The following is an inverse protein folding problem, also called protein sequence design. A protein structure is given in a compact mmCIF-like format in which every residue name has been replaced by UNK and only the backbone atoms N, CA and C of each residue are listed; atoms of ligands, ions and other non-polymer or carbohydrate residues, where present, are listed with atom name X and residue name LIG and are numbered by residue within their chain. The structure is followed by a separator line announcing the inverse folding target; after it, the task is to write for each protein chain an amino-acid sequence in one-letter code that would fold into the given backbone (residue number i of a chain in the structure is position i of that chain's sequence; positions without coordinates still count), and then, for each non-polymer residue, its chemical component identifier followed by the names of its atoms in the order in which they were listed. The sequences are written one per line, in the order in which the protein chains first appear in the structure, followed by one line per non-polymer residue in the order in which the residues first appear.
data_IF_374273233440
#
_entry.id   IF_374273233440
#
_cell.length_a   1.000
_cell.length_b   1.000
_cell.length_c   1.000
_cell.angle_alpha   90.00
_cell.angle_beta   90.00
_cell.angle_gamma   90.00
#
_symmetry.space_group_name_H-M   'P 1'
#
loop_
_entity.id
_entity.type
_entity.pdbx_description
1 polymer ?
#
# COMPACT_ATOMS: atom_id res chain seq x y z
N UNK A 1 -67.39 56.22 48.43
CA UNK A 1 -66.79 55.45 47.95
C UNK A 1 -67.43 53.59 47.59
N UNK A 2 -67.25 53.32 46.25
CA UNK A 2 -68.98 52.26 46.40
C UNK A 2 -67.63 50.67 46.16
N UNK A 3 -69.00 50.01 47.05
CA UNK A 3 -68.05 48.57 47.10
C UNK A 3 -67.84 47.96 46.32
N UNK A 4 -68.13 48.25 44.95
CA UNK A 4 -67.70 47.65 43.91
C UNK A 4 -66.02 47.96 43.22
N UNK A 5 -65.60 49.59 43.66
CA UNK A 5 -64.65 49.50 43.93
C UNK A 5 -63.47 48.20 44.28
N UNK A 6 -63.98 47.88 45.42
CA UNK A 6 -62.78 47.52 46.36
C UNK A 6 -63.12 46.43 45.83
N UNK A 7 -64.50 45.62 45.39
CA UNK A 7 -64.46 44.46 44.80
C UNK A 7 -63.47 44.29 43.58
N UNK A 8 -63.94 45.14 42.85
CA UNK A 8 -63.04 44.92 41.37
C UNK A 8 -61.01 44.90 41.23
N UNK A 9 -60.81 45.99 42.79
CA UNK A 9 -59.00 45.86 43.29
C UNK A 9 -58.99 44.59 43.39
N UNK A 10 -59.61 43.95 44.66
CA UNK A 10 -59.27 42.92 45.03
C UNK A 10 -59.14 41.45 43.81
N UNK A 11 -60.14 41.34 42.86
CA UNK A 11 -60.15 40.34 41.63
C UNK A 11 -58.85 40.85 40.89
N UNK A 12 -58.34 42.42 40.48
CA UNK A 12 -57.68 42.51 39.79
C UNK A 12 -55.71 42.22 40.71
N UNK A 13 -55.97 42.11 41.95
CA UNK A 13 -54.61 41.77 42.27
C UNK A 13 -54.46 40.54 42.64
N UNK A 14 -55.96 40.23 43.10
CA UNK A 14 -55.53 38.40 42.81
C UNK A 14 -55.53 37.56 41.61
N UNK A 15 -55.76 38.33 40.13
CA UNK A 15 -55.53 37.82 38.54
C UNK A 15 -54.24 38.20 38.69
N UNK A 16 -53.61 39.34 39.18
CA UNK A 16 -51.99 39.91 38.74
C UNK A 16 -50.98 38.60 39.62
N UNK A 17 -51.42 38.34 40.73
CA UNK A 17 -50.61 37.04 41.86
C UNK A 17 -50.68 35.55 40.88
N UNK A 18 -51.88 35.93 40.01
CA UNK A 18 -51.78 34.09 39.74
C UNK A 18 -50.91 34.26 37.92
N UNK A 19 -51.09 35.34 38.01
CA UNK A 19 -50.33 35.58 36.44
C UNK A 19 -48.82 35.49 36.78
N UNK A 20 -47.77 36.26 37.90
CA UNK A 20 -46.96 36.32 38.15
C UNK A 20 -46.92 34.66 38.35
N UNK A 21 -47.54 33.83 39.87
CA UNK A 21 -47.16 32.43 39.57
C UNK A 21 -47.27 31.61 38.68
N UNK A 22 -47.74 31.81 37.61
CA UNK A 22 -47.92 30.92 36.06
C UNK A 22 -46.72 31.48 35.51
N UNK A 23 -46.20 32.64 35.27
CA UNK A 23 -44.98 33.13 35.14
C UNK A 23 -43.40 32.78 35.43
N UNK A 24 -43.70 32.50 36.44
CA UNK A 24 -42.64 31.69 37.72
C UNK A 24 -42.43 29.99 37.26
N UNK A 25 -43.78 29.30 37.10
CA UNK A 25 -44.15 27.98 36.91
C UNK A 25 -43.71 27.76 35.17
N UNK A 26 -44.11 28.75 34.22
CA UNK A 26 -43.10 28.25 32.87
C UNK A 26 -41.66 28.95 32.92
N UNK A 27 -41.09 29.54 33.49
CA UNK A 27 -39.76 29.83 33.16
C UNK A 27 -38.94 28.77 34.40
N UNK A 28 -39.54 28.45 35.56
CA UNK A 28 -39.40 27.29 36.26
C UNK A 28 -39.36 25.78 35.42
N UNK A 29 -40.03 25.63 34.38
CA UNK A 29 -40.53 24.62 33.31
C UNK A 29 -39.08 24.35 32.14
N UNK A 30 -39.01 25.69 31.50
CA UNK A 30 -38.05 26.16 30.53
C UNK A 30 -36.65 25.83 31.12
N UNK A 31 -36.47 26.24 32.63
CA UNK A 31 -35.09 26.27 33.14
C UNK A 31 -35.15 24.21 33.00
N UNK A 32 -35.51 23.74 33.39
CA UNK A 32 -35.46 22.16 33.77
C UNK A 32 -35.58 21.50 32.26
N UNK A 33 -36.35 22.05 31.37
CA UNK A 33 -35.87 21.47 29.76
C UNK A 33 -34.92 21.68 29.47
N UNK A 34 -33.96 22.63 29.81
CA UNK A 34 -32.87 23.51 29.22
C UNK A 34 -31.78 22.06 30.25
N UNK A 35 -31.93 22.55 31.33
CA UNK A 35 -31.33 21.28 32.28
C UNK A 35 -31.01 19.88 31.75
N UNK A 36 -31.68 19.54 31.27
CA UNK A 36 -32.23 18.18 30.87
C UNK A 36 -31.33 18.18 29.49
N UNK A 37 -31.51 18.92 28.52
CA UNK A 37 -30.98 18.97 27.14
C UNK A 37 -29.27 19.11 28.02
N UNK A 38 -28.35 19.68 28.74
CA UNK A 38 -27.21 19.96 28.91
C UNK A 38 -26.82 19.04 29.43
N UNK A 39 -27.42 17.81 30.84
CA UNK A 39 -27.00 16.83 30.85
C UNK A 39 -26.97 15.92 29.70
N UNK A 40 -28.07 15.90 29.10
CA UNK A 40 -27.72 14.80 27.34
C UNK A 40 -26.91 15.01 26.93
N UNK A 41 -25.73 16.58 26.42
CA UNK A 41 -25.22 17.10 25.84
C UNK A 41 -23.70 16.55 26.57
N UNK A 42 -24.05 17.06 28.01
CA UNK A 42 -22.38 16.39 28.80
C UNK A 42 -22.47 14.90 28.67
N UNK A 43 -23.06 13.86 28.88
CA UNK A 43 -23.48 12.66 28.50
C UNK A 43 -22.75 11.82 27.44
N UNK A 44 -23.48 12.24 26.38
CA UNK A 44 -23.18 12.18 24.65
C UNK A 44 -21.63 12.73 24.52
N UNK A 45 -21.79 14.09 24.99
CA UNK A 45 -20.39 14.76 24.51
C UNK A 45 -19.12 13.97 25.32
N UNK A 46 -19.34 13.24 26.28
CA UNK A 46 -18.23 12.85 27.21
C UNK A 46 -18.32 11.21 26.65
N UNK A 47 -19.44 10.59 26.30
CA UNK A 47 -19.33 9.48 25.76
C UNK A 47 -18.66 9.40 24.37
N UNK A 48 -18.94 10.69 23.54
CA UNK A 48 -17.69 10.63 22.21
C UNK A 48 -16.62 10.86 22.25
N UNK A 49 -16.28 12.12 23.46
CA UNK A 49 -15.25 12.47 23.75
C UNK A 49 -14.18 11.22 24.04
N UNK A 50 -14.95 10.23 24.49
CA UNK A 50 -14.08 8.72 25.43
C UNK A 50 -13.81 7.58 24.21
N UNK A 51 -15.10 7.64 23.21
CA UNK A 51 -14.92 6.58 22.01
C UNK A 51 -14.05 7.52 20.84
N UNK A 52 -13.48 8.66 20.79
CA UNK A 52 -12.98 9.09 19.79
C UNK A 52 -11.41 8.33 20.40
N UNK A 53 -10.26 8.46 21.13
CA UNK A 53 -9.31 7.91 21.39
C UNK A 53 -9.38 6.18 20.98
N UNK A 54 -10.46 5.49 21.50
CA UNK A 54 -10.45 4.17 21.21
C UNK A 54 -10.92 3.35 19.68
N UNK A 55 -11.54 4.87 18.53
CA UNK A 55 -11.78 4.87 17.44
C UNK A 55 -10.49 4.71 16.43
N UNK A 56 -9.76 6.28 17.31
CA UNK A 56 -8.20 6.05 16.69
C UNK A 56 -7.29 4.54 17.01
N UNK A 57 -7.04 4.22 18.71
CA UNK A 57 -6.37 2.79 18.93
C UNK A 57 -6.67 1.68 17.44
N UNK A 58 -8.33 1.54 17.69
CA UNK A 58 -8.80 0.68 16.65
C UNK A 58 -8.03 0.80 15.42
N UNK A 59 -8.59 1.58 14.66
CA UNK A 59 -8.12 2.48 13.21
C UNK A 59 -6.40 2.10 13.24
N UNK A 60 -5.75 3.06 14.13
CA UNK A 60 -4.33 2.57 13.77
C UNK A 60 -3.81 1.06 14.02
N UNK A 61 -4.35 0.54 14.18
CA UNK A 61 -3.90 -1.57 14.42
C UNK A 61 -4.92 -2.08 13.13
N UNK A 62 -5.58 -1.47 12.96
CA UNK A 62 -6.47 -1.68 11.47
C UNK A 62 -5.57 -1.38 10.62
N UNK A 63 -5.03 -0.07 10.29
CA UNK A 63 -3.87 0.50 9.48
C UNK A 63 -3.05 -0.42 9.44
N UNK A 64 -2.51 -0.57 10.64
CA UNK A 64 -1.53 -1.59 10.56
C UNK A 64 -1.45 -2.75 9.88
N UNK A 65 -2.58 -3.88 10.23
CA UNK A 65 -2.67 -4.40 9.49
C UNK A 65 -2.69 -4.58 7.60
N UNK A 66 -2.82 -3.44 7.32
CA UNK A 66 -2.58 -3.59 5.39
C UNK A 66 -1.07 -3.48 5.30
N UNK A 67 -0.54 -2.94 6.15
CA UNK A 67 0.76 -2.82 5.78
C UNK A 67 1.91 -3.83 6.13
N UNK A 68 1.18 -5.16 6.87
CA UNK A 68 1.83 -6.18 7.41
C UNK A 68 2.05 -6.36 5.87
N UNK A 69 3.52 -7.29 6.20
CA UNK A 69 4.09 -8.19 5.14
C UNK A 69 3.25 -9.88 4.94
N UNK A 70 3.31 -10.31 3.62
CA UNK A 70 2.61 -12.11 4.15
C UNK A 70 2.93 -12.76 5.23
N UNK A 71 4.60 -12.88 5.38
CA UNK A 71 5.01 -13.58 6.51
C UNK A 71 4.28 -13.19 7.90
N UNK A 72 4.35 -11.77 8.27
CA UNK A 72 3.38 -11.33 9.14
C UNK A 72 1.96 -11.27 9.87
N UNK A 73 1.50 -11.25 8.29
CA UNK A 73 0.01 -11.63 8.66
C UNK A 73 -0.28 -13.05 9.01
N UNK A 74 0.89 -14.41 8.16
CA UNK A 74 0.20 -15.64 8.76
C UNK A 74 0.85 -15.77 10.39
N UNK A 75 1.81 -14.91 10.59
CA UNK A 75 2.17 -14.85 12.58
C UNK A 75 1.12 -14.63 12.93
N UNK A 76 0.38 -13.43 12.61
CA UNK A 76 -0.94 -12.83 13.42
C UNK A 76 -1.85 -14.05 13.40
N UNK A 77 -2.16 -14.66 11.96
CA UNK A 77 -2.79 -16.00 12.24
C UNK A 77 -2.44 -16.97 13.15
N UNK A 78 -1.59 -17.84 13.15
CA UNK A 78 -0.77 -18.46 13.82
C UNK A 78 -1.06 -17.92 15.95
N UNK A 79 -0.83 -16.85 15.99
CA UNK A 79 -0.98 -16.20 17.21
C UNK A 79 -2.65 -15.93 17.84
N UNK A 80 -3.98 -15.50 16.51
CA UNK A 80 -5.14 -15.62 17.12
C UNK A 80 -5.50 -17.64 17.31
N UNK A 81 -5.02 -18.44 16.46
CA UNK A 81 -4.81 -19.39 16.59
C UNK A 81 -4.37 -20.42 17.75
N UNK A 82 -3.87 -19.61 17.87
CA UNK A 82 -2.87 -20.08 19.79
C UNK A 82 -3.92 -19.27 20.95
N UNK A 83 -4.56 -18.01 20.50
CA UNK A 83 -4.95 -17.48 22.06
C UNK A 83 -6.44 -18.23 21.63
N UNK A 84 -6.92 -18.83 20.57
CA UNK A 84 -7.99 -19.57 20.58
C UNK A 84 -7.89 -21.10 21.47
N UNK A 85 -6.76 -21.74 21.30
CA UNK A 85 -6.54 -23.22 22.03
C UNK A 85 -6.70 -22.69 23.12
N UNK A 86 -6.18 -21.40 23.90
CA UNK A 86 -5.33 -21.26 25.27
C UNK A 86 -7.47 -21.09 26.23
N UNK A 87 -7.99 -20.25 24.84
CA UNK A 87 -9.04 -20.15 25.43
C UNK A 87 -10.32 -20.80 25.78
N UNK A 88 -10.40 -22.16 24.96
CA UNK A 88 -10.93 -23.30 24.67
C UNK A 88 -10.33 -24.12 26.01
N UNK A 89 -9.37 -24.13 25.85
CA UNK A 89 -9.03 -24.94 27.08
C UNK A 89 -9.04 -24.71 28.47
N UNK A 90 -9.87 -23.33 28.86
CA UNK A 90 -10.78 -23.60 30.22
C UNK A 90 -11.48 -23.00 30.29
N UNK A 91 -12.25 -23.63 31.31
CA UNK A 91 -13.93 -23.82 32.12
C UNK A 91 -13.58 -22.59 32.73
N UNK A 92 -14.62 -21.53 32.66
CA UNK A 92 -15.25 -20.58 32.98
C UNK A 92 -16.67 -20.53 33.77
N UNK A 93 -16.55 -20.58 34.99
CA UNK A 93 -17.92 -20.97 36.02
C UNK A 93 -18.63 -19.37 36.19
N UNK A 94 -17.83 -18.41 35.77
CA UNK A 94 -18.35 -16.83 36.05
C UNK A 94 -19.09 -16.50 34.73
N UNK A 95 -20.59 -16.55 34.81
CA UNK A 95 -21.40 -15.66 33.56
C UNK A 95 -20.73 -14.49 33.26
N UNK A 96 -20.27 -13.50 33.90
CA UNK A 96 -19.77 -12.04 33.49
C UNK A 96 -18.35 -12.92 32.64
N UNK A 97 -17.33 -13.85 32.76
CA UNK A 97 -16.53 -13.78 32.50
C UNK A 97 -16.95 -14.53 31.62
N UNK A 98 -18.61 -15.30 31.11
CA UNK A 98 -18.44 -16.17 29.48
C UNK A 98 -18.93 -14.87 28.70
N UNK A 99 -19.47 -14.36 28.91
CA UNK A 99 -20.39 -13.04 27.90
C UNK A 99 -18.60 -12.22 27.10
N UNK A 100 -17.84 -11.72 28.43
CA UNK A 100 -16.70 -11.17 27.82
C UNK A 100 -16.32 -11.91 26.99
N UNK A 101 -15.31 -13.35 27.19
CA UNK A 101 -14.90 -14.38 26.31
C UNK A 101 -15.74 -14.45 25.34
N UNK A 102 -16.96 -14.71 25.24
CA UNK A 102 -18.16 -14.96 24.08
C UNK A 102 -17.63 -13.32 22.69
N UNK A 103 -17.92 -11.97 23.11
CA UNK A 103 -17.45 -11.36 22.80
C UNK A 103 -15.79 -11.39 21.90
N UNK A 104 -14.75 -11.46 22.67
CA UNK A 104 -13.42 -11.85 22.26
C UNK A 104 -12.97 -12.69 21.32
N UNK A 105 -14.02 -13.64 21.79
CA UNK A 105 -14.04 -14.63 20.29
C UNK A 105 -14.56 -14.62 19.70
N UNK A 106 -16.10 -13.57 19.35
CA UNK A 106 -16.05 -13.02 17.82
C UNK A 106 -15.61 -12.35 17.26
N UNK A 107 -14.97 -11.18 18.29
CA UNK A 107 -13.91 -10.17 17.60
C UNK A 107 -12.51 -11.38 17.10
N UNK A 108 -12.00 -11.68 17.96
CA UNK A 108 -10.95 -12.95 17.63
C UNK A 108 -11.36 -13.61 15.73
N UNK A 109 -12.26 -13.99 15.87
CA UNK A 109 -12.90 -14.77 14.72
C UNK A 109 -13.08 -13.80 13.34
N UNK A 110 -13.69 -12.47 13.49
CA UNK A 110 -13.42 -11.53 12.55
C UNK A 110 -11.82 -11.35 12.20
N UNK A 111 -11.31 -10.73 13.12
CA UNK A 111 -9.58 -10.48 12.79
C UNK A 111 -9.20 -11.70 12.32
N UNK A 112 -9.42 -13.25 12.48
CA UNK A 112 -8.95 -13.81 11.70
C UNK A 112 -9.30 -13.99 9.95
N UNK A 113 -10.48 -13.89 9.71
CA UNK A 113 -11.63 -13.39 8.67
C UNK A 113 -10.75 -12.60 7.59
N UNK A 114 -10.93 -11.49 8.64
CA UNK A 114 -9.75 -10.43 7.79
C UNK A 114 -8.78 -10.43 7.73
N UNK A 115 -8.03 -11.37 8.32
CA UNK A 115 -6.11 -11.60 7.91
C UNK A 115 -6.42 -12.14 6.87
N UNK A 116 -6.70 -13.51 6.74
CA UNK A 116 -7.24 -14.61 5.83
C UNK A 116 -7.71 -13.81 4.44
N UNK A 117 -8.40 -12.73 4.41
CA UNK A 117 -8.67 -12.46 3.08
C UNK A 117 -7.96 -11.46 2.55
N UNK A 118 -7.53 -10.47 3.15
CA UNK A 118 -5.89 -10.14 3.21
C UNK A 118 -4.87 -10.38 2.51
N UNK A 119 -4.68 -11.77 3.52
CA UNK A 119 -3.44 -13.01 2.73
C UNK A 119 -3.77 -13.20 1.52
N UNK A 120 -5.01 -13.70 1.05
CA UNK A 120 -5.55 -14.62 0.20
C UNK A 120 -5.39 -13.06 -1.38
N UNK A 121 -6.02 -12.06 -1.10
CA UNK A 121 -5.53 -11.08 -1.72
C UNK A 121 -4.15 -10.19 -2.27
N UNK A 122 -3.50 -10.60 -1.14
CA UNK A 122 -2.22 -9.91 -1.41
C UNK A 122 -1.43 -11.34 -2.45
N UNK A 123 -1.32 -12.25 -2.35
CA UNK A 123 -0.98 -13.40 -2.51
C UNK A 123 -1.31 -13.59 -4.26
N UNK A 124 -3.34 -13.30 -4.19
CA UNK A 124 -3.52 -13.16 -5.91
C UNK A 124 -2.86 -12.22 -6.93
N UNK A 125 -2.93 -11.05 -5.70
CA UNK A 125 -1.93 -9.55 -6.46
C UNK A 125 -0.54 -10.18 -7.04
N UNK A 126 0.48 -10.01 -5.86
CA UNK A 126 1.31 -11.19 -6.39
C UNK A 126 1.41 -12.02 -7.51
N UNK A 127 0.60 -12.89 -7.71
CA UNK A 127 0.08 -14.12 -8.61
C UNK A 127 0.57 -12.97 -10.23
N UNK A 128 -0.83 -12.63 -9.96
CA UNK A 128 -0.62 -11.53 -11.05
C UNK A 128 0.57 -10.20 -11.39
N UNK A 129 1.15 -10.01 -10.93
CA UNK A 129 2.03 -8.91 -10.84
C UNK A 129 3.44 -10.14 -11.24
N UNK A 130 3.68 -11.25 -11.26
CA UNK A 130 4.39 -12.39 -11.46
C UNK A 130 4.39 -12.51 -12.94
N UNK A 131 3.04 -13.31 -13.31
CA UNK A 131 2.14 -13.14 -14.41
C UNK A 131 2.40 -12.62 -15.60
N UNK A 132 2.26 -11.09 -15.06
CA UNK A 132 2.47 -9.84 -15.87
C UNK A 132 4.42 -10.09 -15.80
N UNK A 133 4.74 -9.54 -15.45
CA UNK A 133 6.30 -9.70 -15.75
C UNK A 133 6.85 -11.12 -16.57
N UNK A 134 6.03 -12.03 -15.92
CA UNK A 134 5.75 -13.46 -17.24
C UNK A 134 5.80 -13.30 -19.02
N UNK A 135 5.08 -12.54 -19.07
CA UNK A 135 4.01 -12.07 -19.88
C UNK A 135 4.98 -11.10 -21.03
N UNK A 136 5.31 -9.94 -20.50
CA UNK A 136 6.30 -9.33 -20.69
C UNK A 136 7.77 -9.32 -20.88
N UNK A 137 8.56 -10.06 -20.12
CA UNK A 137 9.55 -11.07 -20.27
C UNK A 137 9.64 -11.91 -22.22
N UNK A 138 8.11 -12.97 -22.21
CA UNK A 138 8.27 -13.63 -23.41
C UNK A 138 7.86 -12.49 -24.41
N UNK A 139 7.66 -11.69 -24.24
CA UNK A 139 6.81 -10.52 -25.34
C UNK A 139 8.00 -10.18 -26.12
N UNK A 140 8.98 -9.79 -25.21
CA UNK A 140 10.51 -8.80 -25.05
C UNK A 140 11.34 -9.85 -25.79
N UNK A 141 11.63 -11.07 -25.31
CA UNK A 141 11.93 -12.37 -25.96
C UNK A 141 11.99 -12.58 -27.34
N UNK A 142 10.81 -12.49 -27.64
CA UNK A 142 9.92 -12.75 -29.36
C UNK A 142 10.38 -11.41 -30.17
N UNK A 143 10.20 -10.07 -29.84
CA UNK A 143 10.40 -8.97 -29.74
C UNK A 143 11.51 -8.81 -30.52
N UNK A 144 12.92 -9.66 -29.50
CA UNK A 144 13.93 -9.96 -29.56
C UNK A 144 14.72 -10.72 -30.60
N UNK A 145 14.20 -11.67 -30.85
CA UNK A 145 14.32 -12.89 -32.07
C UNK A 145 13.85 -12.65 -32.96
N UNK A 146 12.71 -11.47 -33.33
CA UNK A 146 12.28 -11.15 -34.45
C UNK A 146 13.43 -9.75 -35.07
N UNK A 147 13.92 -9.18 -34.01
CA UNK A 147 15.32 -7.82 -34.25
C UNK A 147 16.49 -8.70 -34.80
N UNK A 148 16.98 -10.04 -33.82
CA UNK A 148 17.43 -10.61 -34.48
C UNK A 148 17.76 -11.04 -36.22
N UNK A 149 16.54 -11.48 -36.62
CA UNK A 149 16.37 -11.85 -37.87
C UNK A 149 16.52 -10.79 -38.56
N UNK A 150 16.16 -9.88 -38.62
CA UNK A 150 16.27 -8.56 -39.02
C UNK A 150 17.48 -8.05 -39.36
N UNK A 151 18.21 -8.57 -38.46
CA UNK A 151 20.18 -8.04 -38.41
C UNK A 151 20.66 -8.95 -38.78
N UNK A 152 19.90 -10.41 -39.06
CA UNK A 152 20.71 -11.35 -39.16
C UNK A 152 22.00 -12.00 -38.52
N UNK A 153 21.88 -11.33 -36.85
CA UNK A 153 23.02 -12.03 -35.74
C UNK A 153 21.74 -13.10 -35.03
N UNK A 154 22.36 -13.98 -34.48
CA UNK A 154 22.01 -14.73 -33.20
C UNK A 154 22.04 -14.27 -31.87
N UNK A 155 22.62 -13.54 -31.62
CA UNK A 155 23.13 -13.18 -29.93
C UNK A 155 22.89 -11.60 -29.97
N UNK A 156 22.67 -11.29 -29.19
CA UNK A 156 23.06 -9.78 -28.49
C UNK A 156 21.06 -9.01 -28.84
N UNK A 157 20.77 -7.94 -28.48
CA UNK A 157 20.26 -6.90 -28.54
C UNK A 157 20.04 -5.74 -29.09
N UNK A 158 19.29 -4.66 -29.54
CA UNK A 158 19.71 -3.13 -29.92
C UNK A 158 19.46 -2.73 -28.70
N UNK A 159 20.53 -1.20 -29.09
CA UNK A 159 19.93 -0.43 -27.96
C UNK A 159 18.93 0.56 -27.47
N UNK A 160 18.60 1.27 -26.41
CA UNK A 160 17.63 1.96 -26.39
C UNK A 160 17.32 3.01 -27.32
N UNK A 161 16.40 4.09 -27.61
CA UNK A 161 16.06 5.03 -28.01
C UNK A 161 17.02 6.49 -27.53
N UNK A 162 17.73 6.22 -26.41
CA UNK A 162 18.65 7.04 -25.81
C UNK A 162 19.93 6.20 -26.37
N UNK A 163 20.15 5.57 -26.71
CA UNK A 163 21.98 4.93 -27.25
C UNK A 163 22.05 4.11 -26.23
N UNK A 164 21.33 4.19 -25.30
CA UNK A 164 21.78 2.76 -24.38
C UNK A 164 21.43 1.19 -24.50
N UNK A 165 22.81 0.47 -24.00
CA UNK A 165 22.57 -1.00 -24.39
C UNK A 165 21.28 -1.13 -22.62
N UNK A 166 20.69 -2.40 -22.88
CA UNK A 166 20.56 -2.84 -22.03
C UNK A 166 20.99 -3.35 -21.21
N UNK A 167 20.69 -3.32 -19.69
CA UNK A 167 21.06 -3.81 -18.57
C UNK A 167 22.34 -4.91 -18.11
N UNK A 168 21.32 -6.12 -18.76
CA UNK A 168 22.23 -7.26 -19.37
C UNK A 168 22.94 -7.55 -20.56
N UNK A 169 23.30 -6.35 -21.48
CA UNK A 169 23.78 -6.36 -22.47
C UNK A 169 24.95 -5.03 -22.71
N UNK A 170 25.65 -5.24 -21.85
CA UNK A 170 26.86 -4.57 -21.40
C UNK A 170 27.69 -3.73 -22.78
N UNK A 171 28.29 -4.83 -23.47
CA UNK A 171 29.09 -4.68 -24.58
C UNK A 171 28.34 -3.79 -25.82
N UNK A 172 28.87 -2.76 -26.51
CA UNK A 172 28.28 -1.99 -26.90
C UNK A 172 28.88 -2.47 -28.87
N UNK A 173 28.37 -2.21 -29.74
CA UNK A 173 28.72 -2.95 -31.02
C UNK A 173 28.06 -1.71 -32.24
N UNK A 174 29.12 -1.44 -32.77
CA UNK A 174 28.94 0.08 -34.42
C UNK A 174 29.30 -0.78 -35.13
N UNK A 175 28.78 -0.74 -36.09
CA UNK A 175 28.66 -1.46 -37.50
C UNK A 175 29.33 0.01 -38.56
N UNK A 176 30.65 -0.01 -38.28
CA UNK A 176 31.45 0.92 -39.25
C UNK A 176 32.51 0.45 -39.71
N UNK A 177 32.94 -0.96 -40.30
CA UNK A 177 33.58 -1.22 -40.97
C UNK A 177 33.41 -0.65 -42.50
N UNK A 178 34.75 -0.59 -43.00
CA UNK A 178 34.79 -0.43 -44.46
C UNK A 178 34.63 -1.56 -44.91
N UNK A 179 33.41 -1.39 -46.48
CA UNK A 179 33.06 -2.58 -47.15
C UNK A 179 33.81 -3.19 -47.43
N UNK A 180 35.44 -3.39 -47.28
CA UNK A 180 36.59 -4.45 -47.70
C UNK A 180 36.75 -5.63 -46.08
N UNK A 181 36.22 -5.11 -45.26
CA UNK A 181 36.57 -5.99 -44.07
C UNK A 181 35.39 -7.11 -43.89
N UNK A 182 35.97 -8.55 -43.70
CA UNK A 182 35.22 -9.55 -43.35
C UNK A 182 33.98 -9.35 -42.21
N UNK A 183 34.12 -8.60 -41.07
CA UNK A 183 33.64 -8.46 -39.78
C UNK A 183 32.43 -7.13 -39.89
N UNK A 184 31.58 -7.27 -39.05
CA UNK A 184 30.37 -6.66 -39.58
C UNK A 184 30.30 -5.42 -38.45
N UNK A 185 31.23 -5.09 -37.54
CA UNK A 185 31.61 -4.10 -37.12
C UNK A 185 32.54 -4.21 -35.88
N UNK A 186 32.85 -3.44 -35.10
CA UNK A 186 34.00 -3.04 -33.93
C UNK A 186 32.57 -2.68 -32.36
N UNK A 187 33.05 -4.15 -31.72
CA UNK A 187 32.75 -3.92 -30.44
C UNK A 187 33.85 -3.51 -28.94
N UNK A 188 32.81 -2.90 -28.03
CA UNK A 188 33.15 -2.02 -26.76
C UNK A 188 33.16 -2.48 -25.60
N UNK A 189 33.67 -2.47 -24.33
CA UNK A 189 33.37 -3.10 -23.39
C UNK A 189 33.22 -1.30 -22.67
N UNK A 190 32.33 -1.62 -21.28
CA UNK A 190 32.19 -0.32 -20.60
C UNK A 190 33.45 0.77 -20.24
N UNK A 191 34.82 0.03 -20.39
CA UNK A 191 35.66 0.39 -19.33
C UNK A 191 36.72 1.25 -20.92
N UNK A 192 36.29 0.87 -21.77
CA UNK A 192 36.73 1.34 -23.22
C UNK A 192 36.70 2.85 -23.55
N UNK A 193 37.82 3.38 -23.67
CA UNK A 193 37.19 4.78 -24.02
C UNK A 193 36.57 5.93 -25.08
N UNK A 194 36.48 4.75 -26.01
CA UNK A 194 35.63 4.34 -27.15
C UNK A 194 34.11 4.16 -26.82
N UNK A 195 33.52 3.82 -25.70
CA UNK A 195 32.86 3.00 -25.37
C UNK A 195 31.12 4.21 -25.81
N UNK A 196 31.60 5.69 -25.22
CA UNK A 196 30.30 6.39 -25.66
C UNK A 196 29.97 6.30 -27.27
N UNK A 197 30.67 5.29 -27.75
CA UNK A 197 30.47 6.14 -29.68
C UNK A 197 28.80 5.27 -29.38
N UNK A 198 28.23 5.56 -30.50
CA UNK A 198 26.74 5.60 -31.11
C UNK A 198 27.09 3.48 -31.08
N UNK A 199 26.09 3.07 -30.66
CA UNK A 199 25.68 1.67 -30.72
C UNK A 199 24.87 1.49 -31.31
N UNK A 200 24.74 0.36 -32.37
CA UNK A 200 23.92 -0.19 -33.38
C UNK A 200 23.48 -1.44 -32.63
N UNK A 201 24.41 -2.02 -32.23
CA UNK A 201 23.66 -3.26 -31.56
C UNK A 201 24.55 -3.50 -30.30
N UNK A 202 24.04 -4.72 -28.94
CA UNK A 202 24.65 -4.34 -27.42
C UNK A 202 24.61 -6.09 -27.22
N UNK A 203 25.84 -6.66 -26.80
CA UNK A 203 26.27 -8.17 -26.50
C UNK A 203 26.17 -8.05 -24.87
N UNK A 204 25.97 -9.41 -24.36
CA UNK A 204 26.11 -9.88 -22.84
C UNK A 204 27.04 -9.96 -23.01
N UNK A 205 28.23 -10.49 -23.60
CA UNK A 205 29.77 -10.98 -23.06
C UNK A 205 30.50 -11.16 -24.76
N UNK A 206 31.57 -11.08 -24.45
CA UNK A 206 33.09 -11.20 -26.10
C UNK A 206 32.50 -11.98 -27.08
N UNK A 207 32.43 -13.32 -26.65
CA UNK A 207 32.13 -14.76 -27.66
C UNK A 207 30.34 -14.13 -28.45
N UNK A 208 29.53 -14.05 -27.71
CA UNK A 208 28.70 -13.47 -28.43
C UNK A 208 28.58 -12.52 -29.86
N UNK A 209 29.30 -11.37 -29.44
CA UNK A 209 29.70 -10.53 -30.48
C UNK A 209 31.00 -10.89 -31.63
N UNK A 210 31.70 -11.87 -31.37
CA UNK A 210 32.56 -12.59 -31.83
C UNK A 210 31.99 -13.78 -32.76
N UNK A 211 30.99 -14.40 -32.17
CA UNK A 211 30.35 -15.16 -32.71
C UNK A 211 29.38 -14.52 -34.21
N UNK A 212 29.24 -13.43 -33.87
CA UNK A 212 28.08 -12.81 -34.69
C UNK A 212 29.43 -11.94 -35.47
N UNK A 213 30.91 -12.19 -35.32
CA UNK A 213 31.37 -11.30 -36.76
C UNK A 213 31.52 -9.56 -36.22
N UNK A 214 31.38 -9.86 -34.95
CA UNK A 214 32.13 -8.27 -34.48
C UNK A 214 33.67 -8.20 -33.50
N UNK A 215 34.37 -7.40 -34.01
CA UNK A 215 35.43 -7.45 -33.65
C UNK A 215 36.62 -6.72 -32.09
N UNK A 216 37.47 -6.85 -31.28
CA UNK A 216 38.10 -5.68 -30.99
C UNK A 216 38.46 -4.61 -32.07
N UNK A 217 38.47 -3.22 -31.64
CA UNK A 217 39.14 -1.91 -32.66
C UNK A 217 40.60 -2.39 -32.35
N UNK A 218 41.30 -2.33 -33.50
CA UNK A 218 42.93 -2.34 -33.83
C UNK A 218 43.18 -1.44 -33.57
N UNK A 219 44.48 -1.89 -32.22
CA UNK A 219 45.47 -0.74 -32.23
C UNK A 219 46.41 -0.91 -30.40
N UNK A 220 47.03 -0.27 -30.29
CA UNK A 220 47.68 -0.72 -29.16
C UNK A 220 47.73 -0.23 -27.67
N UNK A 221 46.55 0.48 -27.77
CA UNK A 221 46.16 1.53 -26.58
C UNK A 221 45.05 0.36 -25.73
N UNK A 222 44.98 -0.67 -26.58
CA UNK A 222 43.65 -1.57 -25.84
C UNK A 222 44.47 -2.77 -25.44
N UNK A 223 45.30 -2.68 -24.55
CA UNK A 223 45.69 -3.95 -23.80
C UNK A 223 45.01 -3.34 -22.59
N UNK A 224 44.15 -4.97 -22.43
CA UNK A 224 42.84 -4.38 -21.76
C UNK A 224 43.41 -5.23 -19.96
N UNK A 225 43.27 -4.79 -19.44
CA UNK A 225 43.21 -5.26 -18.01
C UNK A 225 42.33 -6.52 -17.94
N UNK A 226 43.15 -7.57 -17.84
CA UNK A 226 42.49 -9.04 -17.76
C UNK A 226 41.59 -8.92 -16.64
N UNK A 227 40.36 -8.24 -16.45
CA UNK A 227 39.47 -8.50 -15.82
C UNK A 227 38.83 -9.53 -16.19
N UNK A 228 38.46 -10.68 -15.43
CA UNK A 228 37.98 -11.89 -15.54
C UNK A 228 36.30 -11.67 -15.10
N UNK A 229 35.92 -11.13 -16.57
CA UNK A 229 34.53 -11.30 -16.56
C UNK A 229 33.79 -12.65 -15.82
N UNK A 230 33.36 -13.02 -14.23
CA UNK A 230 32.93 -13.92 -14.02
C UNK A 230 31.81 -14.45 -14.68
N UNK A 231 31.32 -15.46 -15.28
CA UNK A 231 30.49 -16.00 -16.05
C UNK A 231 29.02 -15.82 -15.11
N UNK A 232 28.37 -14.78 -15.30
CA UNK A 232 27.05 -14.49 -14.86
C UNK A 232 25.76 -15.31 -15.98
#
# INVERSE_FOLDING_TARGET
MSTDYKFWKDIQERFKFFLMLAALCACGYLAWNQLIYIIFVLIFGGIAAAMAPLYKVSKEKIDELYYLDENNLLKAIDTIDKAYSVIRGQDFDNLLVIDKIAHLTDTLKSGEKTAKSLFTRKRLERERIDKFKREKQQEYEEWLVQKRREKGVKYGAPPDPSNRCPNNHPIRATENLRSSEPWRGIYYFPDDPDYSSEAKWCFICKEHAERDGYRRPKGNKYKGNKYKYRNF
#
